data_IF_469899976437
#
_entry.id   IF_469899976437
#
_cell.length_a   1.000
_cell.length_b   1.000
_cell.length_c   1.000
_cell.angle_alpha   90.00
_cell.angle_beta   90.00
_cell.angle_gamma   90.00
#
_symmetry.space_group_name_H-M   'P 1'
#
loop_
_entity.id
_entity.type
_entity.pdbx_description
1 polymer ?
#
# COMPACT_ATOMS: atom_id res chain seq x y z
N UNK A 1 2.14 13.65 -10.96
CA UNK A 1 0.94 12.91 -10.02
C UNK A 1 1.42 13.48 -8.51
N UNK A 2 -0.04 13.82 -7.74
CA UNK A 2 0.36 14.15 -6.52
C UNK A 2 1.03 13.45 -6.03
N UNK A 3 1.86 13.96 -4.84
CA UNK A 3 2.68 13.61 -4.15
C UNK A 3 1.97 12.96 -2.99
N UNK A 4 2.89 11.26 -2.69
CA UNK A 4 1.74 10.46 -2.55
C UNK A 4 3.06 10.01 -1.20
N UNK A 5 2.68 9.67 0.20
CA UNK A 5 3.27 8.41 1.24
C UNK A 5 2.87 7.35 1.09
N UNK A 6 4.54 6.39 0.69
CA UNK A 6 3.80 5.50 0.07
C UNK A 6 4.53 4.33 0.89
N UNK A 7 4.18 3.13 1.65
CA UNK A 7 4.89 1.95 2.56
C UNK A 7 5.14 1.25 1.45
N UNK A 8 6.19 0.78 1.25
CA UNK A 8 6.30 -0.14 0.48
C UNK A 8 7.16 -1.12 1.13
N UNK A 9 6.25 -2.70 1.37
CA UNK A 9 7.50 -3.91 1.61
C UNK A 9 7.47 -4.98 0.77
N UNK A 10 8.63 -4.84 0.45
CA UNK A 10 9.05 -5.94 -0.72
C UNK A 10 10.57 -6.93 -0.36
N UNK A 11 10.33 -8.27 -1.19
CA UNK A 11 11.69 -8.74 -1.13
C UNK A 11 12.71 -8.13 -1.42
N UNK A 12 13.56 -8.14 -1.07
CA UNK A 12 14.78 -7.32 -2.05
C UNK A 12 15.16 -8.12 -3.16
N UNK A 13 14.72 -9.10 -3.36
CA UNK A 13 15.03 -9.57 -5.01
C UNK A 13 14.42 -9.00 -6.08
N UNK A 14 13.01 -8.19 -6.10
CA UNK A 14 12.23 -7.57 -6.57
C UNK A 14 12.56 -6.08 -6.97
N UNK A 15 13.65 -5.25 -6.81
CA UNK A 15 14.03 -4.36 -6.27
C UNK A 15 13.90 -2.94 -7.45
N UNK A 16 13.68 -3.81 -8.97
CA UNK A 16 13.43 -3.01 -10.09
C UNK A 16 12.15 -1.86 -9.97
N UNK A 17 10.82 -2.79 -9.77
CA UNK A 17 9.48 -2.17 -9.70
C UNK A 17 9.78 -0.75 -8.42
N UNK A 18 9.94 -1.20 -7.44
CA UNK A 18 10.31 0.11 -6.44
C UNK A 18 11.29 1.09 -7.02
N UNK A 19 12.61 0.86 -7.92
CA UNK A 19 13.45 1.82 -7.95
C UNK A 19 12.43 2.84 -9.56
N UNK A 20 11.93 1.70 -10.28
CA UNK A 20 11.11 2.54 -11.28
C UNK A 20 10.01 3.22 -10.80
N UNK A 21 9.22 3.25 -9.42
CA UNK A 21 8.23 3.55 -8.97
C UNK A 21 8.86 5.03 -8.55
N UNK A 22 9.60 5.51 -7.83
CA UNK A 22 10.50 6.25 -7.76
C UNK A 22 10.99 6.84 -8.37
N UNK A 23 11.06 7.15 -9.94
CA UNK A 23 11.78 7.68 -10.93
C UNK A 23 10.37 8.42 -11.43
N UNK A 24 9.12 7.17 -11.50
CA UNK A 24 8.24 8.39 -12.21
C UNK A 24 7.33 9.19 -10.59
N UNK A 25 7.38 9.04 -9.66
CA UNK A 25 6.83 9.37 -8.54
C UNK A 25 7.74 10.68 -7.86
N UNK A 26 9.02 11.24 -8.25
CA UNK A 26 9.89 12.07 -7.78
C UNK A 26 9.55 13.01 -6.48
N UNK A 27 8.33 13.26 -6.65
CA UNK A 27 8.09 14.08 -5.84
C UNK A 27 7.35 13.41 -4.32
N UNK A 28 7.07 12.01 -4.61
CA UNK A 28 6.84 11.41 -3.66
C UNK A 28 7.44 10.43 -2.52
N UNK A 29 7.01 10.05 -1.66
CA UNK A 29 7.91 9.62 -0.52
C UNK A 29 7.78 8.46 -0.17
N UNK A 30 8.30 7.38 -0.51
CA UNK A 30 8.56 5.75 -0.28
C UNK A 30 9.05 5.50 0.85
N UNK A 31 8.62 4.96 1.57
CA UNK A 31 9.64 4.16 2.61
C UNK A 31 9.75 2.58 2.54
N UNK A 32 10.99 2.29 3.10
CA UNK A 32 11.06 0.76 2.65
C UNK A 32 12.04 0.71 4.14
N UNK A 33 10.38 0.05 4.66
CA UNK A 33 11.02 -0.86 5.66
C UNK A 33 12.03 -2.10 5.24
N UNK A 34 13.17 -2.42 6.74
CA UNK A 34 13.54 -3.57 6.54
C UNK A 34 13.22 -4.86 7.66
N UNK A 35 12.82 -4.05 8.43
CA UNK A 35 11.81 -4.99 9.51
C UNK A 35 10.64 -4.71 9.95
N UNK A 36 9.92 -5.60 10.44
CA UNK A 36 8.42 -6.02 11.10
C UNK A 36 7.96 -4.65 11.58
N UNK A 37 9.21 -3.95 12.74
CA UNK A 37 8.63 -3.42 13.57
C UNK A 37 8.83 -1.83 13.13
N UNK A 38 9.64 -1.79 12.13
CA UNK A 38 9.96 -0.54 11.21
C UNK A 38 8.79 -0.43 10.02
N UNK A 39 8.00 -1.36 9.57
CA UNK A 39 6.94 -1.35 8.69
C UNK A 39 5.92 -0.34 9.62
N UNK A 40 5.54 -1.36 10.70
CA UNK A 40 4.51 -0.85 11.90
C UNK A 40 4.33 0.40 12.04
N UNK A 41 6.10 0.92 12.80
CA UNK A 41 6.37 2.28 13.34
C UNK A 41 6.19 3.23 12.31
N UNK A 42 6.42 2.96 10.61
CA UNK A 42 6.12 3.85 9.47
C UNK A 42 4.79 4.30 9.14
N UNK A 43 4.31 2.52 9.13
CA UNK A 43 2.76 3.04 8.84
C UNK A 43 1.62 3.94 10.15
N UNK A 44 2.27 3.68 11.40
CA UNK A 44 1.76 5.04 11.95
C UNK A 44 2.38 6.34 12.31
N UNK A 45 2.99 6.25 12.03
CA UNK A 45 4.33 7.61 12.04
C UNK A 45 3.77 8.64 10.53
N UNK A 46 3.67 7.89 9.76
CA UNK A 46 3.47 8.87 8.24
C UNK A 46 2.31 8.50 7.64
N UNK A 47 1.43 7.71 8.59
CA UNK A 47 0.10 7.80 7.20
C UNK A 47 0.25 7.47 6.06
N UNK A 48 0.60 6.39 5.42
CA UNK A 48 0.90 5.86 3.69
C UNK A 48 -0.72 6.29 3.34
N UNK A 49 -0.31 6.86 2.41
CA UNK A 49 -1.72 6.99 0.81
C UNK A 49 -2.04 5.81 0.56
N UNK A 50 -0.60 4.78 0.12
CA UNK A 50 -0.52 3.70 -0.15
C UNK A 50 0.15 2.85 0.13
N UNK A 51 -0.18 1.46 0.48
CA UNK A 51 0.44 0.49 0.95
C UNK A 51 0.73 -0.38 0.23
N UNK A 52 2.27 -0.70 -0.61
CA UNK A 52 2.52 -1.63 -1.45
C UNK A 52 3.11 -2.90 -0.99
N UNK A 53 2.88 -4.04 -0.91
CA UNK A 53 3.25 -5.50 -0.27
C UNK A 53 3.68 -6.13 -1.54
N UNK A 54 5.10 -6.71 -1.88
CA UNK A 54 5.38 -6.68 -2.98
C UNK A 54 6.34 -8.45 -2.16
N UNK A 55 6.23 -9.46 -2.97
CA UNK A 55 6.87 -10.81 -2.93
C UNK A 55 6.06 -11.46 -1.67
N UNK A 56 6.59 -12.54 -1.35
CA UNK A 56 6.12 -13.60 -0.46
C UNK A 56 6.53 -13.83 1.02
N UNK A 57 8.05 -13.35 1.27
CA UNK A 57 8.32 -13.53 3.04
C UNK A 57 7.53 -13.55 3.79
N UNK A 58 7.93 -13.93 4.98
CA UNK A 58 7.50 -13.85 6.24
C UNK A 58 7.06 -12.55 6.51
N UNK A 59 8.29 -11.12 6.32
CA UNK A 59 7.92 -9.85 6.53
C UNK A 59 6.65 -9.47 6.01
N UNK A 60 6.45 -9.77 4.48
CA UNK A 60 5.59 -9.19 3.74
C UNK A 60 4.26 -9.89 4.02
N UNK A 61 4.32 -10.88 4.93
CA UNK A 61 3.31 -11.45 5.17
C UNK A 61 2.50 -11.07 6.27
N UNK A 62 3.60 -10.63 7.25
CA UNK A 62 3.48 -10.35 8.78
C UNK A 62 2.81 -8.75 8.77
N UNK A 63 3.77 -7.93 8.11
CA UNK A 63 2.73 -6.66 7.90
C UNK A 63 1.70 -6.24 7.06
N UNK A 64 1.27 -7.25 6.44
CA UNK A 64 -0.06 -7.71 5.73
C UNK A 64 -0.85 -8.11 6.97
N UNK A 65 -0.49 -9.16 7.81
CA UNK A 65 -1.52 -9.76 8.80
C UNK A 65 -2.29 -8.60 9.75
N UNK A 66 -1.23 -8.37 10.26
CA UNK A 66 -0.77 -6.77 11.66
C UNK A 66 -1.60 -5.73 10.92
N UNK A 67 -1.15 -5.09 9.75
CA UNK A 67 -2.53 -4.10 9.02
C UNK A 67 -3.59 -4.40 8.48
N UNK A 68 -3.68 -5.70 8.35
CA UNK A 68 -5.36 -6.01 8.18
C UNK A 68 -6.10 -6.86 8.75
N UNK A 69 -5.32 -7.41 10.17
CA UNK A 69 -6.12 -7.35 11.10
C UNK A 69 -6.84 -6.27 12.31
N UNK A 70 -6.65 -5.00 11.58
CA UNK A 70 -7.23 -3.73 12.05
C UNK A 70 -6.69 -3.23 13.42
N UNK A 71 -6.10 -4.19 14.00
CA UNK A 71 -5.39 -3.99 15.23
C UNK A 71 -4.15 -2.53 15.47
N UNK A 72 -4.17 -2.26 14.63
CA UNK A 72 -3.40 -0.91 14.03
C UNK A 72 -3.36 0.01 13.42
N UNK A 73 -5.00 -0.16 13.14
CA UNK A 73 -5.64 0.89 12.22
C UNK A 73 -5.22 2.64 13.11
N UNK A 74 -4.86 3.11 12.40
CA UNK A 74 -4.08 4.49 13.02
C UNK A 74 -5.88 5.37 12.60
N UNK A 75 -6.59 5.51 12.13
CA UNK A 75 -8.38 5.81 12.09
C UNK A 75 -9.45 4.78 11.73
N UNK A 76 -10.39 4.41 12.17
CA UNK A 76 -11.23 3.67 12.28
C UNK A 76 -11.93 4.38 11.25
N UNK A 77 -12.17 5.11 10.70
CA UNK A 77 -12.81 5.72 9.27
C UNK A 77 -12.79 6.28 8.39
N UNK A 78 -11.27 5.90 7.95
CA UNK A 78 -10.78 5.86 6.84
C UNK A 78 -10.01 4.63 6.14
N UNK A 79 -10.57 4.38 4.92
CA UNK A 79 -10.21 3.00 4.04
C UNK A 79 -8.57 3.10 4.01
N UNK A 80 -8.34 1.93 4.48
CA UNK A 80 -6.44 1.35 4.03
C UNK A 80 -6.20 0.76 2.76
N UNK A 81 -5.33 1.65 2.22
CA UNK A 81 -5.25 1.08 0.27
C UNK A 81 -4.32 -0.09 0.30
N UNK A 82 -4.28 -0.94 -0.07
CA UNK A 82 -3.25 -1.79 -0.23
C UNK A 82 -2.79 -2.27 -1.30
N UNK A 83 -1.74 -2.51 -2.00
CA UNK A 83 -1.65 -3.27 -3.47
C UNK A 83 -0.67 -4.50 -2.84
N UNK A 84 -1.00 -5.82 -3.25
CA UNK A 84 -0.11 -7.07 -3.04
C UNK A 84 0.55 -7.68 -4.29
N UNK A 85 1.30 -7.49 -4.23
CA UNK A 85 1.82 -8.35 -5.86
C UNK A 85 2.74 -9.88 -5.58
N UNK A 86 1.96 -10.65 -5.53
CA UNK A 86 2.37 -12.39 -5.18
C UNK A 86 1.94 -12.97 -6.06
N UNK A 87 2.40 -14.19 -6.48
CA UNK A 87 1.95 -15.26 -7.32
C UNK A 87 0.93 -16.25 -6.10
N UNK A 88 -0.19 -16.67 -7.16
CA UNK A 88 -1.08 -17.89 -6.48
C UNK A 88 -1.97 -17.76 -5.60
N UNK A 89 -1.83 -17.10 -4.12
CA UNK A 89 -2.83 -16.87 -3.32
C UNK A 89 -3.67 -15.55 -3.16
N UNK A 90 -4.59 -15.81 -3.30
CA UNK A 90 -5.61 -14.51 -2.84
C UNK A 90 -5.92 -14.00 -1.33
N UNK A 91 -5.08 -12.86 -1.28
CA UNK A 91 -5.27 -12.52 0.07
C UNK A 91 -6.49 -12.04 0.84
N UNK A 92 -6.89 -12.13 1.91
CA UNK A 92 -8.24 -11.64 2.84
C UNK A 92 -8.24 -10.36 2.78
N UNK A 93 -8.78 -9.93 1.48
CA UNK A 93 -9.61 -8.04 1.90
C UNK A 93 -9.97 -7.62 3.07
N UNK A 94 -9.53 -7.12 3.54
CA UNK A 94 -9.62 -6.27 5.22
C UNK A 94 -10.96 -5.33 5.43
N UNK A 95 -11.71 -5.82 6.37
CA UNK A 95 -13.28 -5.45 6.03
C UNK A 95 -13.42 -3.98 6.11
N UNK A 96 -12.25 -2.63 6.27
CA UNK A 96 -12.03 -1.51 5.87
C UNK A 96 -10.83 -1.41 4.80
N UNK A 97 -10.88 -2.19 3.72
CA UNK A 97 -9.86 -1.74 3.27
C UNK A 97 -9.76 -2.03 1.77
N UNK A 98 -9.15 -0.82 0.93
CA UNK A 98 -9.37 -1.10 -0.50
C UNK A 98 -8.40 -1.97 -0.88
N UNK A 99 -8.40 -3.10 -1.38
CA UNK A 99 -7.10 -4.04 -1.85
C UNK A 99 -7.45 -4.30 -3.65
N UNK A 100 -6.21 -4.19 -3.92
CA UNK A 100 -5.73 -4.53 -5.14
C UNK A 100 -4.98 -5.76 -5.18
N UNK A 101 -4.76 -6.64 -5.76
CA UNK A 101 -3.56 -7.87 -6.31
C UNK A 101 -3.35 -8.25 -7.25
N UNK A 102 -2.05 -7.92 -7.47
CA UNK A 102 -1.55 -8.32 -8.73
C UNK A 102 -0.71 -9.54 -8.70
N UNK A 103 -0.80 -9.95 -9.64
CA UNK A 103 0.37 -10.81 -10.13
C UNK A 103 1.94 -10.65 -9.66
N UNK A 104 3.16 -11.68 -9.88
CA UNK A 104 4.38 -11.33 -9.24
C UNK A 104 5.28 -10.70 -10.44
N UNK A 105 4.39 -11.01 -11.52
CA UNK A 105 5.30 -10.65 -12.82
C UNK A 105 5.09 -9.39 -13.69
N UNK A 106 4.19 -8.22 -12.34
CA UNK A 106 3.66 -7.39 -12.73
C UNK A 106 5.28 -6.13 -13.38
N UNK A 107 4.54 -5.17 -14.29
CA UNK A 107 5.04 -4.26 -14.53
C UNK A 107 5.34 -3.31 -14.06
N UNK A 108 5.47 -1.73 -14.22
CA UNK A 108 5.14 -0.41 -13.45
C UNK A 108 4.21 -0.03 -13.90
N UNK A 109 3.64 -0.25 -15.44
CA UNK A 109 2.44 1.02 -15.78
C UNK A 109 1.41 0.28 -14.94
N UNK A 110 1.59 -1.12 -14.72
CA UNK A 110 0.01 -1.79 -14.38
C UNK A 110 0.06 -1.42 -12.90
N UNK A 111 1.27 -1.23 -11.94
CA UNK A 111 1.75 -1.07 -10.71
C UNK A 111 0.99 0.84 -10.73
N UNK A 112 1.40 0.94 -11.26
CA UNK A 112 1.03 2.69 -11.70
C UNK A 112 -0.87 3.04 -11.53
N UNK A 113 -1.09 2.26 -12.81
CA UNK A 113 -2.52 2.36 -12.95
C UNK A 113 -3.15 1.70 -11.45
N UNK A 114 -2.70 0.59 -10.96
CA UNK A 114 -3.61 0.35 -9.88
C UNK A 114 -3.40 1.07 -8.42
N UNK A 115 -2.34 2.08 -8.41
CA UNK A 115 -1.67 2.94 -7.39
C UNK A 115 -2.52 4.57 -7.77
N UNK A 116 -2.90 4.79 -9.20
CA UNK A 116 -3.81 5.75 -9.70
C UNK A 116 -5.70 5.62 -9.28
N UNK A 117 -6.00 4.45 -9.31
CA UNK A 117 -7.27 3.91 -9.07
C UNK A 117 -7.36 3.73 -7.50
N UNK A 118 -6.32 2.97 -7.09
CA UNK A 118 -6.91 2.88 -5.50
C UNK A 118 -7.22 4.35 -4.90
N UNK A 119 -6.10 5.64 -5.20
CA UNK A 119 -5.89 6.45 -4.80
C UNK A 119 -7.47 7.57 -5.35
N UNK A 120 -7.82 7.25 -6.36
CA UNK A 120 -9.14 7.98 -6.67
C UNK A 120 -10.22 7.21 -5.65
N UNK A 121 -10.26 5.87 -5.50
CA UNK A 121 -11.27 5.38 -4.63
C UNK A 121 -11.07 5.72 -3.09
N UNK A 122 -10.06 5.74 -2.49
CA UNK A 122 -10.38 6.29 -1.59
C UNK A 122 -10.26 7.61 -1.11
N UNK A 123 -9.67 8.25 -2.22
CA UNK A 123 -10.45 9.88 -2.34
C UNK A 123 -12.25 10.07 -2.22
N UNK A 124 -12.56 9.11 -3.38
CA UNK A 124 -14.36 9.12 -3.27
C UNK A 124 -14.49 8.63 -1.63
N UNK A 125 -14.55 8.30 -1.39
CA UNK A 125 -14.48 7.11 -0.14
C UNK A 125 -14.38 8.42 1.02
N UNK A 126 -13.19 8.98 1.27
CA UNK A 126 -13.51 10.16 2.27
C UNK A 126 -14.03 11.22 2.05
N UNK A 127 -14.40 11.78 0.52
CA UNK A 127 -15.42 12.25 0.28
C UNK A 127 -16.82 12.03 0.31
N UNK A 128 -17.40 11.05 0.22
CA UNK A 128 -18.78 10.50 0.75
C UNK A 128 -18.75 10.08 2.33
N UNK A 129 -18.04 9.92 3.21
CA UNK A 129 -17.82 9.86 4.52
C UNK A 129 -18.02 11.49 5.12
N UNK A 130 -17.49 12.47 4.67
CA UNK A 130 -17.53 13.70 5.29
C UNK A 130 -18.06 14.78 4.29
N UNK A 131 -19.20 14.59 4.02
CA UNK A 131 -19.69 15.66 3.17
C UNK A 131 -19.48 17.08 3.15
N UNK A 132 -19.34 17.33 4.36
CA UNK A 132 -19.14 19.09 4.63
C UNK A 132 -17.87 19.67 4.11
N UNK A 133 -17.07 18.62 3.87
CA UNK A 133 -15.39 19.10 3.17
C UNK A 133 -15.50 19.55 1.44
N UNK A 134 -16.26 19.16 0.95
CA UNK A 134 -16.78 19.64 -0.62
C UNK A 134 -17.07 21.06 -0.70
#
# INVERSE_FOLDING_TARGET
MEALNILYVGDAQHSDLRSQLSAYAPDSYIMQPQELHEALAMYVLYFPDVIILEGCSDLVREVYYHLASGVTQASPQSPEAFIVIADGARWPTPANALLTQLPAQTNIDTLLAAVEQLRKATRAQRLAQHPEAA
#
